data_IF_046876600034
#
_entry.id   IF_046876600034
#
_cell.length_a   1.000
_cell.length_b   1.000
_cell.length_c   1.000
_cell.angle_alpha   90.00
_cell.angle_beta   90.00
_cell.angle_gamma   90.00
#
_symmetry.space_group_name_H-M   'P 1'
#
loop_
_entity.id
_entity.type
_entity.pdbx_description
1 polymer ?
#
# COMPACT_ATOMS: atom_id res chain seq x y z
N UNK A 1 -27.49 14.49 -0.11
CA UNK A 1 -26.26 15.05 0.85
C UNK A 1 -25.12 13.61 0.77
N UNK A 2 -24.03 13.81 0.13
CA UNK A 2 -23.33 12.48 -0.01
C UNK A 2 -22.62 12.02 1.43
N UNK A 3 -22.65 11.00 2.35
CA UNK A 3 -23.10 10.63 3.28
C UNK A 3 -21.24 10.76 3.54
N UNK A 4 -21.10 10.72 5.04
CA UNK A 4 -19.31 10.99 5.32
C UNK A 4 -18.18 10.05 4.88
N UNK A 5 -19.13 8.74 4.27
CA UNK A 5 -17.87 7.17 4.34
C UNK A 5 -17.49 7.81 3.22
N UNK A 6 -17.89 8.79 1.46
CA UNK A 6 -17.28 8.39 0.68
C UNK A 6 -15.82 9.44 0.29
N UNK A 7 -16.21 10.14 1.19
CA UNK A 7 -14.89 11.12 1.16
C UNK A 7 -13.42 10.04 1.80
N UNK A 8 -13.94 9.14 2.88
CA UNK A 8 -12.91 8.72 3.89
C UNK A 8 -12.72 7.45 2.43
N UNK A 9 -13.03 6.86 1.80
CA UNK A 9 -13.34 5.98 0.42
C UNK A 9 -12.08 6.74 -0.55
N UNK A 10 -12.32 7.69 -0.75
CA UNK A 10 -11.26 8.58 -1.83
C UNK A 10 -9.94 9.28 -1.06
N UNK A 11 -9.85 9.65 0.07
CA UNK A 11 -8.76 9.67 0.32
C UNK A 11 -7.73 8.54 0.86
N UNK A 12 -8.74 7.00 1.09
CA UNK A 12 -7.90 6.07 1.10
C UNK A 12 -7.85 5.43 -0.14
N UNK A 13 -8.01 6.00 -1.51
CA UNK A 13 -7.79 6.04 -3.16
C UNK A 13 -6.77 6.17 -3.22
N UNK A 14 -5.02 4.91 -2.58
CA UNK A 14 -3.70 4.75 -2.85
C UNK A 14 -2.52 5.56 -2.62
N UNK A 15 -2.88 5.89 -1.30
CA UNK A 15 -1.42 6.69 -0.61
C UNK A 15 -0.27 5.58 -1.10
N UNK A 16 -0.62 4.40 -1.04
CA UNK A 16 0.34 3.39 -1.87
C UNK A 16 1.24 4.01 -2.92
N UNK A 17 0.20 4.02 -4.13
CA UNK A 17 0.40 4.57 -5.09
C UNK A 17 1.39 6.28 -5.15
N UNK A 18 1.18 7.24 -4.21
CA UNK A 18 1.79 8.23 -4.09
C UNK A 18 2.85 8.32 -3.34
N UNK A 19 3.01 7.01 -2.43
CA UNK A 19 4.12 7.04 -2.09
C UNK A 19 5.22 6.11 -3.36
N UNK A 20 4.91 5.28 -3.83
CA UNK A 20 5.46 4.71 -4.90
C UNK A 20 5.64 5.94 -5.93
N UNK A 21 5.10 6.87 -6.35
CA UNK A 21 5.88 8.10 -6.87
C UNK A 21 6.46 9.12 -6.23
N UNK A 22 6.66 9.36 -5.39
CA UNK A 22 7.86 9.66 -4.42
C UNK A 22 9.60 9.12 -5.07
N UNK A 23 9.62 8.23 -4.90
CA UNK A 23 10.75 7.43 -5.15
C UNK A 23 10.88 6.20 -6.56
N UNK A 24 11.82 5.61 -7.17
CA UNK A 24 11.13 4.78 -7.99
C UNK A 24 12.26 3.80 -7.89
N UNK A 25 13.02 4.00 -6.32
CA UNK A 25 13.68 2.87 -5.89
C UNK A 25 12.83 1.60 -4.49
N UNK A 26 11.55 2.74 -4.62
CA UNK A 26 10.75 1.69 -3.43
C UNK A 26 9.97 0.53 -4.14
N UNK A 27 10.06 -0.55 -3.58
CA UNK A 27 10.00 -1.76 -3.86
C UNK A 27 8.60 -1.98 -3.40
N UNK A 28 8.42 -1.84 -2.18
CA UNK A 28 7.53 -2.76 -0.95
C UNK A 28 6.82 -1.37 -0.43
N UNK A 29 5.31 -1.26 -0.30
CA UNK A 29 5.00 -0.40 0.82
C UNK A 29 3.50 -0.97 0.96
N UNK A 30 3.20 -0.68 2.48
CA UNK A 30 2.31 -1.81 3.20
C UNK A 30 1.76 -0.44 4.52
N UNK A 31 0.51 -0.35 4.71
CA UNK A 31 -0.17 0.12 5.64
C UNK A 31 -0.27 -1.16 6.75
N UNK A 32 0.20 -0.86 7.97
CA UNK A 32 0.06 -1.86 9.01
C UNK A 32 -0.90 -1.68 10.18
N UNK A 33 -1.40 -2.66 10.70
CA UNK A 33 -2.14 -2.61 11.89
C UNK A 33 -1.12 -2.66 13.62
N UNK A 34 -1.96 -2.29 14.13
CA UNK A 34 -1.08 -2.53 15.24
C UNK A 34 -0.06 -3.87 16.01
N UNK A 35 -0.29 -4.86 15.09
CA UNK A 35 0.05 -6.11 14.95
C UNK A 35 1.30 -6.22 14.29
N UNK A 36 1.52 -5.41 13.63
CA UNK A 36 2.45 -5.45 12.59
C UNK A 36 2.04 -5.74 11.45
N UNK A 37 1.03 -6.08 11.30
CA UNK A 37 0.67 -7.45 10.03
C UNK A 37 0.05 -6.24 9.24
N UNK A 38 0.51 -6.18 7.48
CA UNK A 38 -0.20 -5.24 6.78
C UNK A 38 -1.95 -6.34 6.38
N UNK A 39 -2.16 -4.59 6.13
CA UNK A 39 -3.69 -4.64 6.05
C UNK A 39 -3.92 -4.07 4.59
N UNK A 40 -2.94 -3.60 4.18
CA UNK A 40 -3.23 -3.05 2.25
C UNK A 40 -2.02 -2.85 1.78
N UNK A 41 -1.53 -3.18 0.79
CA UNK A 41 0.04 -2.75 0.31
C UNK A 41 0.44 -3.73 -0.81
N UNK A 42 1.75 -3.63 -1.14
CA UNK A 42 2.31 -4.47 -2.16
C UNK A 42 3.39 -4.35 -2.87
N UNK A 43 4.24 -5.16 -3.71
CA UNK A 43 5.22 -4.84 -4.22
C UNK A 43 5.14 -3.82 -5.81
N UNK A 44 6.06 -3.02 -6.30
CA UNK A 44 6.04 -2.43 -7.02
C UNK A 44 5.08 -2.81 -8.53
N UNK A 45 4.85 -3.04 -9.36
CA UNK A 45 4.42 -3.62 -10.27
C UNK A 45 5.55 -4.23 -11.08
N UNK A 46 5.70 -5.27 -11.27
CA UNK A 46 6.71 -5.78 -11.87
C UNK A 46 8.24 -6.27 -11.16
N UNK A 47 8.24 -5.63 -9.71
CA UNK A 47 9.04 -6.01 -9.20
C UNK A 47 8.73 -7.45 -8.33
N UNK A 48 9.39 -8.72 -8.05
CA UNK A 48 9.38 -9.53 -7.54
C UNK A 48 9.59 -8.96 -5.84
N UNK A 49 9.57 -10.06 -4.87
CA UNK A 49 9.99 -10.44 -3.55
C UNK A 49 11.49 -10.80 -3.64
N UNK A 50 12.15 -10.08 -3.24
CA UNK A 50 13.56 -10.68 -2.92
C UNK A 50 14.12 -12.44 -2.42
N UNK A 51 13.18 -12.95 -1.35
CA UNK A 51 13.27 -13.91 -0.44
C UNK A 51 12.18 -14.49 -0.70
N UNK A 52 12.38 -15.61 -1.20
CA UNK A 52 10.78 -16.71 -1.11
C UNK A 52 10.13 -16.85 0.14
N UNK A 53 8.58 -16.92 -0.06
CA UNK A 53 7.81 -16.87 0.78
C UNK A 53 7.59 -18.06 1.70
N UNK A 54 8.51 -19.05 1.35
CA UNK A 54 8.44 -20.65 1.44
C UNK A 54 9.78 -21.09 2.64
N UNK A 55 10.31 -20.29 2.73
CA UNK A 55 11.60 -20.51 3.75
C UNK A 55 11.14 -20.24 5.32
#
# INVERSE_FOLDING_TARGET
MPRNNDLQNQFRKNICNEIFAVDKNIRFVGIVNREAEVIEGGFRKGIEPLLDQNE
#
